data_IF_108936682575
#
_entry.id   IF_108936682575
#
_cell.length_a   1.000
_cell.length_b   1.000
_cell.length_c   1.000
_cell.angle_alpha   90.00
_cell.angle_beta   90.00
_cell.angle_gamma   90.00
#
_symmetry.space_group_name_H-M   'P 1'
#
loop_
_entity.id
_entity.type
_entity.pdbx_description
1 polymer ?
#
# COMPACT_ATOMS: atom_id res chain seq x y z
N UNK A 1 28.70 -9.36 9.88
CA UNK A 1 28.64 -9.66 8.54
C UNK A 1 28.31 -11.09 8.48
N UNK A 2 27.94 -11.64 9.51
CA UNK A 2 27.62 -13.06 9.92
C UNK A 2 25.97 -13.61 9.37
N UNK A 3 25.28 -12.85 9.77
CA UNK A 3 23.81 -13.17 9.25
C UNK A 3 23.20 -13.09 8.40
N UNK A 4 23.14 -12.49 7.43
CA UNK A 4 22.73 -11.76 6.44
C UNK A 4 23.10 -13.22 5.13
N UNK A 5 24.23 -13.53 5.16
CA UNK A 5 25.04 -14.99 4.44
C UNK A 5 24.12 -16.49 5.23
N UNK A 6 23.99 -15.98 6.21
CA UNK A 6 23.11 -17.34 6.88
C UNK A 6 21.63 -17.25 6.38
N UNK A 7 21.02 -15.69 5.70
CA UNK A 7 19.32 -16.08 5.74
C UNK A 7 19.36 -16.22 3.89
N UNK A 8 20.80 -16.08 3.56
CA UNK A 8 21.08 -16.18 1.49
C UNK A 8 20.97 -17.71 1.85
N UNK A 9 21.47 -18.17 2.36
CA UNK A 9 21.25 -19.86 2.43
C UNK A 9 20.10 -20.63 2.77
N UNK A 10 19.22 -20.20 3.51
CA UNK A 10 17.96 -20.55 3.57
C UNK A 10 16.87 -20.57 1.97
N UNK A 11 17.77 -19.55 1.18
CA UNK A 11 16.85 -19.29 0.12
C UNK A 11 17.51 -19.56 -1.08
N UNK A 12 18.65 -20.22 -0.89
CA UNK A 12 19.73 -20.51 -2.13
C UNK A 12 18.98 -21.27 -3.47
N UNK A 13 18.49 -21.96 -3.28
CA UNK A 13 17.20 -22.91 -4.20
C UNK A 13 16.04 -21.70 -4.55
N UNK A 14 15.91 -20.71 -4.37
CA UNK A 14 14.93 -19.45 -4.46
C UNK A 14 15.05 -18.78 -5.49
N UNK A 15 14.18 -18.44 -6.86
CA UNK A 15 14.10 -17.97 -7.76
C UNK A 15 14.24 -16.42 -7.83
N UNK A 16 14.26 -15.65 -6.59
CA UNK A 16 14.39 -15.09 -6.07
C UNK A 16 14.53 -14.68 -4.69
N UNK A 17 15.66 -14.23 -4.07
CA UNK A 17 15.67 -13.74 -2.72
C UNK A 17 14.81 -12.83 -2.08
N UNK A 18 14.12 -13.28 -0.82
CA UNK A 18 13.47 -12.34 -0.44
C UNK A 18 13.54 -11.23 0.10
N UNK A 19 13.40 -10.00 0.30
CA UNK A 19 13.75 -8.73 1.06
C UNK A 19 13.58 -9.12 2.68
N UNK A 20 14.70 -9.02 3.07
CA UNK A 20 15.01 -8.95 4.17
C UNK A 20 15.24 -7.00 4.96
N UNK A 21 14.48 -7.26 5.99
CA UNK A 21 14.63 -5.63 6.76
C UNK A 21 15.94 -6.20 7.22
N UNK A 22 17.06 -4.81 6.86
CA UNK A 22 18.05 -4.68 8.01
C UNK A 22 18.04 -4.52 9.16
N UNK A 23 17.06 -3.88 9.74
CA UNK A 23 17.16 -4.25 10.80
C UNK A 23 16.34 -5.44 11.61
N UNK A 24 16.18 -6.40 11.31
CA UNK A 24 15.79 -7.53 11.54
C UNK A 24 16.39 -8.32 12.23
N UNK A 25 15.99 -8.55 13.49
CA UNK A 25 16.91 -9.91 14.23
C UNK A 25 16.37 -11.00 13.85
N UNK A 26 17.89 -10.94 13.24
CA UNK A 26 17.80 -12.62 12.69
C UNK A 26 18.42 -13.58 13.38
N UNK A 27 18.97 -13.60 14.87
CA UNK A 27 19.09 -14.65 15.99
C UNK A 27 17.92 -15.20 16.25
N UNK A 28 16.49 -13.86 16.57
CA UNK A 28 15.07 -14.54 16.96
C UNK A 28 14.63 -14.56 15.99
N UNK A 29 15.15 -14.41 14.54
CA UNK A 29 13.98 -15.00 13.92
C UNK A 29 14.48 -16.50 13.16
N UNK A 30 15.97 -16.89 13.14
CA UNK A 30 16.49 -18.56 13.29
C UNK A 30 16.13 -18.83 14.17
N UNK A 31 15.90 -18.56 15.49
CA UNK A 31 15.66 -19.71 16.86
C UNK A 31 14.01 -19.41 16.68
N UNK A 32 13.07 -18.77 16.21
CA UNK A 32 11.44 -19.02 15.40
C UNK A 32 11.35 -20.13 14.77
N UNK A 33 12.54 -19.78 13.70
CA UNK A 33 12.40 -20.87 12.84
C UNK A 33 12.72 -22.52 13.24
N UNK A 34 13.68 -22.87 14.14
CA UNK A 34 14.08 -23.87 14.41
C UNK A 34 13.26 -24.97 15.53
N UNK A 35 12.58 -23.95 16.21
CA UNK A 35 11.27 -24.09 16.83
C UNK A 35 10.08 -23.87 16.23
N UNK A 36 10.08 -23.63 14.89
CA UNK A 36 8.35 -24.27 13.74
C UNK A 36 7.49 -23.07 14.32
N UNK A 37 8.20 -21.63 15.21
CA UNK A 37 7.26 -20.92 15.19
C UNK A 37 7.03 -20.07 14.31
N UNK A 38 7.89 -19.84 13.46
CA UNK A 38 7.90 -18.96 12.17
C UNK A 38 8.12 -20.08 10.82
N UNK A 39 7.95 -19.17 9.91
CA UNK A 39 8.60 -20.04 8.40
C UNK A 39 9.04 -18.88 7.86
N UNK A 40 9.56 -19.52 6.55
CA UNK A 40 10.76 -19.09 5.47
C UNK A 40 9.43 -18.44 4.51
N UNK A 41 9.92 -17.32 3.56
CA UNK A 41 9.03 -16.86 2.98
C UNK A 41 8.64 -18.08 2.07
N UNK A 42 7.71 -18.55 1.69
CA UNK A 42 7.15 -19.38 0.56
C UNK A 42 7.82 -19.01 -0.95
N UNK A 43 8.76 -20.33 -1.58
CA UNK A 43 9.02 -20.34 -2.36
C UNK A 43 8.47 -19.52 -3.77
N UNK A 44 7.10 -20.21 -4.04
CA UNK A 44 6.05 -19.56 -4.69
C UNK A 44 5.41 -18.12 -4.61
N UNK A 45 5.89 -17.95 -3.67
CA UNK A 45 5.62 -16.01 -3.44
C UNK A 45 7.17 -15.46 -3.58
N UNK A 46 8.48 -16.57 -4.25
CA UNK A 46 9.37 -15.42 -4.86
C UNK A 46 9.37 -15.89 -6.35
N UNK A 47 8.68 -16.29 -7.40
CA UNK A 47 7.81 -17.03 -8.61
C UNK A 47 7.55 -15.42 -9.19
N UNK A 48 8.02 -14.99 -10.16
CA UNK A 48 7.74 -14.10 -11.08
C UNK A 48 6.72 -14.42 -11.70
N UNK A 49 5.28 -13.37 -12.00
CA UNK A 49 4.05 -13.89 -12.72
C UNK A 49 4.80 -13.76 -14.36
N UNK A 50 4.01 -13.93 -15.33
CA UNK A 50 4.01 -13.35 -16.85
C UNK A 50 4.35 -11.61 -17.07
N UNK A 51 3.84 -11.22 -15.92
CA UNK A 51 3.96 -9.27 -16.01
C UNK A 51 5.34 -9.07 -15.25
N UNK A 52 6.20 -10.35 -14.89
CA UNK A 52 7.37 -10.08 -14.09
C UNK A 52 6.85 -9.65 -12.39
N UNK A 53 5.81 -9.94 -12.02
CA UNK A 53 5.26 -8.84 -10.56
C UNK A 53 5.71 -10.63 -10.13
N UNK A 54 5.84 -10.49 -8.82
CA UNK A 54 5.67 -11.07 -7.33
C UNK A 54 4.29 -10.73 -6.87
N UNK A 55 3.92 -12.31 -6.16
CA UNK A 55 2.05 -12.62 -5.37
C UNK A 55 2.51 -11.33 -5.01
N UNK A 56 3.59 -10.93 -3.88
CA UNK A 56 3.59 -9.71 -2.86
C UNK A 56 2.87 -8.70 -3.46
N UNK A 57 3.40 -8.12 -4.88
CA UNK A 57 3.36 -6.74 -5.66
C UNK A 57 1.58 -6.90 -6.08
N UNK A 58 1.54 -8.15 -6.39
CA UNK A 58 -0.18 -8.12 -6.46
C UNK A 58 -0.96 -8.13 -5.02
N UNK A 59 -0.98 -8.58 -4.18
CA UNK A 59 -1.11 -8.22 -2.74
C UNK A 59 -1.21 -6.74 -2.74
N UNK A 60 0.06 -6.07 -2.70
CA UNK A 60 0.53 -4.84 -2.81
C UNK A 60 -1.01 -3.87 -3.43
N UNK A 61 -1.08 -3.56 -4.46
CA UNK A 61 -1.97 -3.54 -5.46
C UNK A 61 -3.34 -3.63 -5.30
N UNK A 62 -3.73 -4.66 -4.96
CA UNK A 62 -5.12 -5.44 -4.18
C UNK A 62 -5.36 -4.47 -2.86
N UNK A 63 -4.36 -4.32 -1.97
CA UNK A 63 -4.43 -3.06 -0.60
C UNK A 63 -4.91 -1.82 -0.81
N UNK A 64 -4.33 -1.75 -1.93
CA UNK A 64 -4.36 0.00 -2.75
C UNK A 64 -6.04 0.01 -3.07
N UNK A 65 -6.44 -0.82 -3.97
CA UNK A 65 -8.01 -1.09 -4.61
C UNK A 65 -9.06 -0.81 -3.27
N UNK A 66 -8.60 -1.22 -2.17
CA UNK A 66 -9.78 -0.95 -0.90
C UNK A 66 -9.56 0.09 -0.46
N UNK A 67 -9.05 1.27 -0.84
CA UNK A 67 -9.25 2.76 -1.19
C UNK A 67 -8.68 3.11 0.58
N UNK A 68 -8.43 2.28 1.41
CA UNK A 68 -7.61 2.37 2.82
C UNK A 68 -6.34 2.37 2.97
N UNK A 69 -5.20 2.52 1.97
CA UNK A 69 -4.47 2.71 2.11
C UNK A 69 -3.66 3.97 1.91
N UNK A 70 -3.01 4.62 2.73
CA UNK A 70 -2.55 6.31 3.17
C UNK A 70 -1.16 6.43 3.10
N UNK A 71 -0.67 7.71 2.88
CA UNK A 71 0.64 7.87 2.98
C UNK A 71 1.19 7.91 4.91
N UNK A 72 0.14 7.96 5.87
CA UNK A 72 0.14 7.58 7.33
C UNK A 72 0.02 5.70 7.66
N UNK A 73 -0.02 4.75 6.40
CA UNK A 73 -0.57 3.96 6.31
C UNK A 73 1.00 3.03 7.41
N UNK A 74 0.60 2.23 8.28
CA UNK A 74 1.73 1.47 8.63
C UNK A 74 1.20 0.09 8.04
N UNK A 75 3.08 -0.32 7.57
CA UNK A 75 2.73 -1.55 6.05
C UNK A 75 2.79 -2.54 7.23
N UNK A 76 1.95 -3.67 6.88
CA UNK A 76 1.67 -5.16 7.55
C UNK A 76 2.65 -5.62 6.95
N UNK A 77 3.26 -6.57 8.51
CA UNK A 77 4.17 -7.05 8.79
C UNK A 77 4.00 -8.72 7.53
N UNK A 78 3.13 -8.75 6.84
CA UNK A 78 3.07 -9.82 6.07
C UNK A 78 3.77 -9.62 4.14
N UNK A 79 3.66 -8.10 4.33
CA UNK A 79 4.46 -8.23 3.06
C UNK A 79 6.08 -8.40 2.71
N UNK A 80 6.77 -8.33 4.42
CA UNK A 80 8.12 -9.02 4.26
C UNK A 80 7.86 -10.37 4.74
N UNK A 81 7.43 -10.41 5.70
CA UNK A 81 7.02 -12.09 6.28
C UNK A 81 6.61 -13.24 5.38
N UNK A 82 5.63 -13.04 5.01
CA UNK A 82 4.47 -13.96 3.50
C UNK A 82 5.34 -13.55 2.39
N UNK A 83 5.48 -12.46 1.65
CA UNK A 83 5.72 -12.20 0.57
C UNK A 83 6.93 -11.62 0.31
N UNK A 84 7.98 -11.55 1.17
CA UNK A 84 9.46 -11.13 0.94
C UNK A 84 9.37 -10.16 0.28
N UNK A 85 8.51 -8.86 -0.13
CA UNK A 85 8.77 -7.45 -0.63
C UNK A 85 8.91 -6.58 0.58
N UNK A 86 9.89 -5.45 0.12
CA UNK A 86 9.81 -3.90 0.60
C UNK A 86 8.54 -3.49 0.03
N UNK A 87 7.23 -3.53 1.10
CA UNK A 87 6.08 -2.77 0.26
C UNK A 87 6.21 -0.92 0.13
N UNK A 88 7.44 -0.78 0.82
CA UNK A 88 7.42 0.97 0.45
C UNK A 88 8.10 1.16 -0.71
N UNK A 89 9.48 0.31 -0.87
CA UNK A 89 10.60 0.37 -2.10
C UNK A 89 9.61 -0.13 -3.28
N UNK A 90 8.80 -1.37 -3.44
CA UNK A 90 7.92 -1.76 -4.24
C UNK A 90 7.02 -0.56 -4.49
N UNK A 91 6.49 -0.23 -3.58
CA UNK A 91 4.92 0.93 -4.30
C UNK A 91 5.40 1.94 -4.88
N UNK A 92 6.62 2.15 -5.12
CA UNK A 92 7.66 3.27 -5.59
C UNK A 92 7.63 2.65 -6.61
N UNK A 93 8.37 1.85 -6.81
CA UNK A 93 8.09 1.51 -8.32
C UNK A 93 7.36 0.53 -9.17
N UNK A 94 6.18 0.58 -8.43
CA UNK A 94 4.65 0.03 -9.42
C UNK A 94 4.41 1.34 -9.74
N UNK A 95 4.23 2.67 -8.72
CA UNK A 95 3.93 3.68 -9.11
C UNK A 95 4.88 4.50 -10.55
N UNK A 96 6.41 4.35 -10.10
CA UNK A 96 7.04 4.66 -11.39
C UNK A 96 6.46 3.71 -12.55
N UNK A 97 6.31 2.23 -12.35
CA UNK A 97 5.43 1.62 -13.36
C UNK A 97 4.46 1.81 -14.17
N UNK A 98 3.57 3.14 -13.59
CA UNK A 98 2.14 3.07 -13.98
C UNK A 98 1.32 2.33 -13.64
N UNK A 99 1.18 1.47 -12.82
CA UNK A 99 0.52 0.46 -11.73
C UNK A 99 -0.48 1.40 -10.84
N UNK A 100 -0.06 1.98 -9.82
CA UNK A 100 -0.50 2.66 -8.70
C UNK A 100 0.01 4.14 -8.99
N UNK A 101 -0.70 4.87 -8.38
CA UNK A 101 -0.41 6.54 -8.43
C UNK A 101 -1.04 6.98 -7.01
N UNK A 102 -0.23 7.91 -6.31
CA UNK A 102 -0.58 8.64 -5.60
C UNK A 102 -1.85 9.57 -5.30
N UNK A 103 -3.19 9.37 -5.42
CA UNK A 103 -4.36 10.26 -5.26
C UNK A 103 -3.91 11.94 -4.87
N UNK A 104 -4.51 12.53 -6.03
CA UNK A 104 -4.73 14.03 -5.82
C UNK A 104 -5.41 14.34 -4.25
N UNK A 105 -5.33 15.33 -4.08
CA UNK A 105 -6.10 15.81 -2.41
C UNK A 105 -7.68 16.00 -2.99
N UNK A 106 -8.09 16.18 -4.42
CA UNK A 106 -9.25 16.37 -5.01
C UNK A 106 -10.33 14.40 -4.99
N UNK A 107 -9.42 14.11 -4.94
CA UNK A 107 -9.96 11.91 -4.91
C UNK A 107 -9.71 11.63 -3.74
N UNK A 108 -8.78 11.94 -2.75
CA UNK A 108 -8.89 11.73 -1.82
C UNK A 108 -9.87 12.75 -0.19
N UNK A 109 -10.86 13.55 -0.76
CA UNK A 109 -12.05 14.02 0.06
C UNK A 109 -12.47 13.53 0.59
N UNK A 110 -12.63 11.95 0.57
CA UNK A 110 -13.57 11.02 1.12
C UNK A 110 -12.75 10.88 2.66
N UNK A 111 -11.31 10.93 2.49
CA UNK A 111 -11.09 10.68 3.70
C UNK A 111 -10.88 11.54 4.55
N UNK A 112 -11.35 12.65 4.62
CA UNK A 112 -11.97 13.49 5.42
C UNK A 112 -13.26 13.90 6.18
N UNK A 113 -13.21 14.55 7.06
CA UNK A 113 -14.32 14.70 7.98
C UNK A 113 -15.52 16.06 7.58
N UNK A 114 -16.36 16.94 7.62
CA UNK A 114 -17.24 17.22 8.05
C UNK A 114 -16.55 18.72 8.24
N UNK A 115 -15.92 18.25 9.25
CA UNK A 115 -15.22 19.35 9.77
C UNK A 115 -14.06 20.42 8.79
N UNK A 116 -13.34 19.24 8.89
CA UNK A 116 -12.12 19.14 7.77
C UNK A 116 -12.40 20.17 6.46
N UNK A 117 -13.64 19.59 5.89
CA UNK A 117 -14.39 20.06 4.64
C UNK A 117 -14.54 21.69 4.78
N UNK A 118 -15.53 21.74 5.87
CA UNK A 118 -15.71 23.14 6.51
C UNK A 118 -15.04 24.29 6.94
N UNK A 119 -13.72 23.99 7.59
CA UNK A 119 -12.49 24.74 7.78
C UNK A 119 -11.65 24.80 6.41
N UNK A 120 -11.63 23.86 5.17
CA UNK A 120 -11.07 24.23 3.93
C UNK A 120 -11.83 25.45 3.19
N UNK A 121 -12.96 25.22 3.40
CA UNK A 121 -14.04 26.39 2.51
C UNK A 121 -14.05 27.45 3.34
N UNK A 122 -13.90 27.70 4.95
CA UNK A 122 -13.71 28.85 5.18
C UNK A 122 -12.37 29.66 5.10
N UNK A 123 -11.71 28.69 5.13
CA UNK A 123 -10.37 29.22 4.04
C UNK A 123 -10.00 29.92 3.78
N UNK A 124 -10.69 29.38 2.04
CA UNK A 124 -10.91 30.11 0.68
C UNK A 124 -12.16 31.21 0.83
N UNK A 125 -12.62 31.69 2.13
CA UNK A 125 -13.75 32.89 2.59
C UNK A 125 -14.56 32.50 1.69
N UNK A 126 -14.87 31.39 1.61
CA UNK A 126 -16.31 30.31 1.00
C UNK A 126 -17.47 30.80 2.26
N UNK A 127 -19.05 30.76 1.73
CA UNK A 127 -19.85 30.85 2.53
C UNK A 127 -20.93 29.64 2.08
N UNK A 128 -22.39 29.91 2.95
CA UNK A 128 -23.55 28.86 2.13
C UNK A 128 -23.33 27.71 2.64
N UNK A 129 -22.34 26.75 2.71
CA UNK A 129 -21.92 25.51 3.47
C UNK A 129 -22.66 24.60 4.96
N UNK A 130 -23.40 25.86 5.60
CA UNK A 130 -23.84 25.65 6.92
C UNK A 130 -24.48 23.75 6.88
N UNK A 131 -25.11 24.52 6.00
CA UNK A 131 -26.52 23.19 5.81
C UNK A 131 -26.07 21.73 5.01
N UNK A 132 -24.76 22.20 4.36
CA UNK A 132 -24.76 21.07 4.01
C UNK A 132 -24.32 19.58 4.78
N UNK A 133 -24.48 18.75 3.75
CA UNK A 133 -24.11 17.12 3.94
C UNK A 133 -23.04 16.86 3.52
N UNK A 134 -22.04 15.75 4.03
CA UNK A 134 -20.39 15.73 3.89
C UNK A 134 -20.30 15.67 2.06
N UNK A 135 -21.53 14.52 1.12
CA UNK A 135 -21.27 14.25 0.30
C UNK A 135 -21.57 15.82 -0.22
N UNK A 136 -22.21 16.55 -0.73
CA UNK A 136 -22.37 18.09 -0.91
C UNK A 136 -21.15 18.53 -0.59
N UNK A 137 -20.94 18.78 0.50
CA UNK A 137 -19.61 19.57 0.67
C UNK A 137 -18.21 18.75 0.15
N UNK A 138 -18.35 17.75 0.12
CA UNK A 138 -17.46 16.83 -0.69
C UNK A 138 -16.90 17.21 -2.20
N UNK A 139 -18.49 17.62 -2.94
CA UNK A 139 -18.86 18.14 -4.01
C UNK A 139 -17.93 19.62 -4.36
N UNK A 140 -18.62 20.44 -3.43
CA UNK A 140 -18.64 21.68 -2.94
C UNK A 140 -17.48 22.35 -3.06
N UNK A 141 -16.59 21.30 -2.10
CA UNK A 141 -15.02 22.16 -2.37
C UNK A 141 -14.39 21.41 -3.48
N UNK A 142 -13.72 19.98 -4.13
CA UNK A 142 -13.93 19.83 -5.42
C UNK A 142 -14.04 20.92 -6.49
N UNK A 143 -15.58 21.17 -6.47
CA UNK A 143 -15.68 22.31 -7.55
C UNK A 143 -15.00 23.87 -7.05
N UNK A 144 -14.71 24.76 -6.02
CA UNK A 144 -14.55 25.62 -6.17
C UNK A 144 -13.24 25.98 -5.36
N UNK A 145 -12.36 24.87 -5.02
CA UNK A 145 -10.51 24.84 -4.64
C UNK A 145 -10.20 24.44 -5.56
N UNK A 146 -9.30 25.12 -6.17
CA UNK A 146 -8.11 24.88 -7.28
C UNK A 146 -7.37 23.50 -6.14
N UNK A 147 -6.54 22.79 -7.09
CA UNK A 147 -5.82 21.75 -6.84
C UNK A 147 -4.60 22.25 -5.74
N UNK A 148 -4.35 22.89 -6.09
CA UNK A 148 -2.87 23.89 -5.36
C UNK A 148 -3.38 24.48 -4.22
N UNK A 149 -4.73 25.10 -4.18
CA UNK A 149 -4.78 25.51 -2.70
C UNK A 149 -5.54 24.59 -1.72
N UNK A 150 -5.96 23.14 -2.42
CA UNK A 150 -6.43 22.29 -1.61
C UNK A 150 -5.22 21.40 -0.49
N UNK A 151 -4.23 21.24 -1.80
CA UNK A 151 -3.25 20.07 -1.58
C UNK A 151 -2.74 19.91 -0.34
N UNK A 152 -1.97 21.62 0.60
CA UNK A 152 -1.33 21.85 1.43
C UNK A 152 -2.39 21.55 2.76
N UNK A 153 -3.67 21.65 2.82
CA UNK A 153 -4.97 21.47 3.71
C UNK A 153 -5.38 20.08 4.05
N UNK A 154 -4.68 19.21 3.09
CA UNK A 154 -4.86 18.01 3.29
C UNK A 154 -3.92 16.97 4.40
N UNK A 155 -4.53 16.73 5.14
CA UNK A 155 -3.88 15.75 6.58
C UNK A 155 -2.91 14.53 5.82
N UNK A 156 -3.57 13.63 4.77
CA UNK A 156 -3.15 12.70 4.39
C UNK A 156 -3.48 12.47 2.90
N UNK A 157 -3.15 11.53 2.04
CA UNK A 157 -3.61 11.45 1.19
C UNK A 157 -3.40 9.89 1.14
N UNK A 158 -4.36 8.99 -0.24
CA UNK A 158 -4.84 8.06 -0.42
C UNK A 158 -3.84 7.26 -1.84
N UNK A 159 -3.71 6.13 -1.66
CA UNK A 159 -2.87 5.21 -2.79
C UNK A 159 -4.21 4.64 -3.57
N UNK A 160 -3.86 3.91 -4.93
CA UNK A 160 -4.71 3.93 -5.73
C UNK A 160 -4.26 3.50 -6.74
N UNK A 161 -4.42 2.03 -6.98
CA UNK A 161 -4.11 1.55 -8.83
C UNK A 161 -4.67 2.39 -9.62
N UNK A 162 -3.66 2.51 -11.02
CA UNK A 162 -4.36 2.81 -12.05
C UNK A 162 -5.34 1.59 -13.17
N UNK A 163 -5.99 1.52 -13.91
CA UNK A 163 -6.85 0.97 -14.87
C UNK A 163 -5.65 -0.57 -15.13
N UNK A 164 -4.69 -0.26 -15.55
CA UNK A 164 -3.51 -1.41 -15.93
C UNK A 164 -3.13 -1.84 -14.37
N UNK A 165 -3.22 -1.35 -13.28
CA UNK A 165 -3.02 -1.89 -12.26
C UNK A 165 -3.94 -2.72 -11.56
N UNK A 166 -5.43 -2.06 -11.64
CA UNK A 166 -6.54 -2.98 -11.32
C UNK A 166 -6.96 -3.82 -12.14
N UNK A 167 -6.20 -4.02 -13.36
CA UNK A 167 -6.50 -5.63 -14.22
C UNK A 167 -5.94 -6.09 -13.98
N UNK A 168 -4.43 -6.08 -13.21
CA UNK A 168 -3.48 -7.21 -12.78
C UNK A 168 -4.24 -7.71 -11.25
N UNK A 169 -4.88 -7.13 -10.30
CA UNK A 169 -5.53 -7.20 -9.38
C UNK A 169 -6.49 -8.73 -10.07
N UNK A 170 -7.65 -8.28 -11.16
CA UNK A 170 -9.03 -9.05 -11.54
C UNK A 170 -7.73 -10.22 -11.97
N UNK A 171 -6.62 -10.10 -12.67
CA UNK A 171 -6.19 -11.39 -13.76
C UNK A 171 -5.59 -11.94 -12.70
N UNK A 172 -4.86 -11.46 -11.34
CA UNK A 172 -4.47 -12.66 -10.43
C UNK A 172 -5.17 -12.59 -9.01
N UNK A 173 -6.99 -13.07 -9.52
CA UNK A 173 -7.96 -13.03 -8.11
C UNK A 173 -7.30 -14.27 -7.46
N UNK A 174 -6.81 -15.22 -8.19
CA UNK A 174 -6.27 -16.57 -7.70
C UNK A 174 -5.40 -16.16 -6.18
N UNK A 175 -4.33 -15.49 -6.27
CA UNK A 175 -3.28 -14.69 -5.41
C UNK A 175 -3.99 -14.10 -3.97
N UNK A 176 -5.43 -13.54 -4.83
CA UNK A 176 -6.04 -12.88 -3.78
C UNK A 176 -6.75 -13.60 -3.00
N UNK A 177 -7.31 -14.35 -3.33
CA UNK A 177 -8.23 -15.53 -2.71
C UNK A 177 -7.29 -16.17 -1.98
N UNK A 178 -6.40 -17.13 -2.10
CA UNK A 178 -5.17 -17.38 -0.99
C UNK A 178 -4.63 -16.64 -0.19
N UNK A 179 -4.52 -15.03 -0.28
CA UNK A 179 -4.21 -14.64 1.07
C UNK A 179 -5.43 -14.49 2.05
N UNK A 180 -6.55 -14.40 1.53
CA UNK A 180 -7.22 -14.42 2.37
C UNK A 180 -7.51 -13.63 3.23
N UNK A 181 -8.41 -13.79 4.94
CA UNK A 181 -8.46 -12.49 6.27
C UNK A 181 -7.36 -12.53 6.61
N UNK A 182 -6.46 -11.88 6.68
CA UNK A 182 -5.35 -11.48 8.03
C UNK A 182 -5.80 -11.06 8.60
N UNK A 183 -5.93 -11.34 10.00
CA UNK A 183 -6.35 -11.03 11.32
C UNK A 183 -5.12 -9.99 11.74
#
# INVERSE_FOLDING_TARGET
>A
MTDLKRVERLYQDYPEMPYINPDRDVDTFMAKLDVQKEHLVPKRNMERNEDGLLPGHIILLWRLDLGTFTTDSAIPRYFEYIYGIDANTDLTRLIESGYAYQMTAKEALYLVNTGTLKKILKNAGLSGYSAMKKDELTKFVASKIEEADLDPQMPLKAYTTTEKGHELVVKYDNIIQKHGPKG
#
